data_IF_600247343491
#
_entry.id   IF_600247343491
#
_cell.length_a   1.000
_cell.length_b   1.000
_cell.length_c   1.000
_cell.angle_alpha   90.00
_cell.angle_beta   90.00
_cell.angle_gamma   90.00
#
_symmetry.space_group_name_H-M   'P 1'
#
loop_
_entity.id
_entity.type
_entity.pdbx_description
1 polymer ?
#
# COMPACT_ATOMS: atom_id res chain seq x y z
N UNK A 1 -4.57 -14.01 14.05
CA UNK A 1 -3.17 -12.62 14.55
C UNK A 1 -4.37 -11.26 14.73
N UNK A 2 -3.53 -10.69 15.84
CA UNK A 2 -4.45 -9.76 16.67
C UNK A 2 -4.19 -8.14 15.67
N UNK A 3 -5.47 -7.73 16.43
CA UNK A 3 -5.14 -6.05 14.97
C UNK A 3 -3.53 -5.63 15.08
N UNK A 4 -3.29 -5.25 16.48
CA UNK A 4 -1.85 -4.53 16.37
C UNK A 4 -1.12 -5.18 15.51
N UNK A 5 -1.19 -6.81 15.49
CA UNK A 5 0.02 -7.60 14.79
C UNK A 5 -0.17 -7.11 13.06
N UNK A 6 -1.12 -6.96 12.67
CA UNK A 6 -1.50 -6.70 11.33
C UNK A 6 -1.06 -5.27 11.25
N UNK A 7 -1.04 -4.35 11.91
CA UNK A 7 -0.52 -3.10 11.90
C UNK A 7 0.95 -2.97 11.85
N UNK A 8 1.45 -3.54 12.79
CA UNK A 8 3.14 -4.07 12.69
C UNK A 8 3.48 -4.14 11.72
N UNK A 9 2.45 -5.54 11.28
CA UNK A 9 3.03 -6.15 9.71
C UNK A 9 3.18 -5.28 8.36
N UNK A 10 2.01 -4.11 8.60
CA UNK A 10 1.77 -3.28 7.47
C UNK A 10 2.82 -2.17 7.78
N UNK A 11 3.03 -1.73 8.82
CA UNK A 11 3.84 -0.55 8.75
C UNK A 11 5.28 -1.02 8.06
N UNK A 12 6.05 -2.39 9.17
CA UNK A 12 7.14 -2.75 8.77
C UNK A 12 7.31 -3.12 7.42
N UNK A 13 6.43 -4.16 6.29
CA UNK A 13 6.34 -4.13 5.20
C UNK A 13 6.23 -2.97 4.57
N UNK A 14 5.85 -1.80 4.70
CA UNK A 14 5.88 -0.69 4.33
C UNK A 14 7.65 0.03 4.28
N UNK A 15 7.90 -0.19 5.44
CA UNK A 15 8.95 0.74 5.21
C UNK A 15 10.45 -0.52 4.97
N UNK A 16 10.09 -1.64 4.76
CA UNK A 16 11.55 -2.62 4.26
C UNK A 16 11.48 -2.25 2.43
N UNK A 17 10.43 -1.21 1.96
CA UNK A 17 10.37 -0.95 0.64
C UNK A 17 10.83 0.20 0.27
N UNK A 18 11.36 0.96 1.56
CA UNK A 18 11.84 2.45 1.51
C UNK A 18 13.38 2.49 1.48
N UNK A 19 14.28 1.44 1.22
CA UNK A 19 15.60 1.49 1.35
C UNK A 19 16.31 2.95 1.24
N UNK A 20 16.90 3.29 1.75
CA UNK A 20 17.74 4.48 1.86
C UNK A 20 16.67 6.07 2.31
N UNK A 21 15.66 5.91 2.36
CA UNK A 21 14.56 6.63 2.74
C UNK A 21 14.36 6.85 4.18
N UNK A 22 15.26 7.13 5.23
CA UNK A 22 14.91 7.23 6.67
C UNK A 22 14.47 9.01 7.25
N UNK A 23 13.55 8.82 6.69
CA UNK A 23 13.04 10.13 6.68
C UNK A 23 11.82 10.62 6.88
N UNK A 24 10.87 12.12 7.55
CA UNK A 24 10.15 12.48 8.10
C UNK A 24 8.81 11.81 6.38
N UNK A 25 9.55 12.27 5.15
CA UNK A 25 8.12 12.26 3.99
C UNK A 25 8.04 10.70 3.89
N UNK A 26 9.00 9.81 4.37
CA UNK A 26 8.79 8.60 4.80
C UNK A 26 7.38 7.78 5.39
N UNK A 27 7.12 8.82 6.87
CA UNK A 27 6.42 8.41 7.65
C UNK A 27 5.05 8.95 7.60
N UNK A 28 5.11 10.27 6.35
CA UNK A 28 3.85 11.50 6.26
C UNK A 28 3.60 10.12 4.83
N UNK A 29 3.71 9.46 4.31
CA UNK A 29 3.79 8.72 3.18
C UNK A 29 2.67 7.74 3.77
N UNK A 30 3.38 6.76 4.56
CA UNK A 30 3.21 5.36 5.75
C UNK A 30 2.21 6.42 6.12
N UNK A 31 1.68 7.49 6.93
CA UNK A 31 0.31 7.61 7.70
C UNK A 31 -0.95 7.87 6.66
N UNK A 32 -0.42 8.18 4.97
CA UNK A 32 -1.05 8.38 4.24
C UNK A 32 -1.77 7.10 3.72
N UNK A 33 -1.28 6.14 3.47
CA UNK A 33 -1.00 4.83 3.13
C UNK A 33 -2.25 4.21 4.27
N UNK A 34 -1.94 4.28 5.72
CA UNK A 34 -2.56 3.39 6.51
C UNK A 34 -4.14 3.86 6.83
N UNK A 35 -4.37 5.94 6.31
CA UNK A 35 -5.86 5.75 6.26
C UNK A 35 -6.66 4.90 5.62
N UNK A 36 -5.78 4.12 4.35
CA UNK A 36 -6.78 3.15 3.64
C UNK A 36 -6.68 1.63 4.36
N UNK A 37 -6.55 1.51 5.34
CA UNK A 37 -6.22 0.44 6.08
C UNK A 37 -6.97 0.35 7.43
N UNK A 38 -7.46 2.32 7.48
CA UNK A 38 -8.63 2.43 8.53
C UNK A 38 -7.62 2.71 9.80
N UNK A 39 -6.28 2.71 9.37
CA UNK A 39 -5.13 3.09 10.81
C UNK A 39 -5.33 4.51 10.65
N UNK A 40 -5.54 5.12 12.21
CA UNK A 40 -5.20 6.82 12.16
C UNK A 40 -3.78 6.94 12.54
N UNK A 41 -3.58 8.44 11.77
CA UNK A 41 -2.21 8.42 12.48
C UNK A 41 -1.79 8.52 13.75
N UNK A 42 -2.21 8.85 14.91
CA UNK A 42 -2.22 8.59 16.24
C UNK A 42 -1.82 7.40 16.57
N UNK A 43 -2.42 5.97 16.43
CA UNK A 43 -2.35 5.00 16.31
C UNK A 43 -0.69 4.06 15.51
N UNK A 44 -0.57 4.39 14.34
CA UNK A 44 0.32 4.12 13.56
C UNK A 44 1.66 4.64 14.39
N UNK A 45 1.78 6.42 14.64
CA UNK A 45 2.76 6.59 15.52
C UNK A 45 2.87 6.87 16.55
N UNK A 46 2.24 6.05 17.37
CA UNK A 46 2.25 5.11 19.00
C UNK A 46 2.60 4.04 18.69
N UNK A 47 2.75 3.11 17.69
CA UNK A 47 3.26 1.86 16.64
C UNK A 47 4.68 1.95 16.01
N UNK A 48 5.48 3.13 15.67
CA UNK A 48 6.26 3.88 15.30
C UNK A 48 7.09 3.91 16.70
N UNK A 49 6.76 4.62 17.36
CA UNK A 49 7.85 4.85 18.74
C UNK A 49 7.94 3.21 19.64
N UNK A 50 7.12 2.53 19.92
CA UNK A 50 7.07 1.15 20.07
C UNK A 50 7.78 0.35 19.76
N UNK A 51 8.29 0.62 18.26
CA UNK A 51 9.36 -0.36 17.63
C UNK A 51 10.57 0.83 17.22
N UNK A 52 10.96 1.73 17.62
CA UNK A 52 11.93 2.59 17.72
C UNK A 52 13.05 1.97 18.43
N UNK A 53 14.12 2.78 18.10
CA UNK A 53 15.71 1.92 18.25
C UNK A 53 15.61 2.13 20.46
N UNK A 54 14.92 3.15 20.86
CA UNK A 54 14.92 2.80 22.11
C UNK A 54 14.32 2.06 22.78
N UNK A 55 13.24 1.44 22.36
CA UNK A 55 12.09 0.60 22.85
C UNK A 55 12.31 -0.46 22.11
N UNK A 56 11.70 -1.24 21.22
CA UNK A 56 11.45 -2.70 20.97
C UNK A 56 12.72 -3.16 19.76
N UNK A 57 13.74 -1.87 19.74
CA UNK A 57 14.69 -1.97 18.63
C UNK A 57 14.39 -3.21 16.94
N UNK A 58 13.35 -2.56 16.88
CA UNK A 58 12.41 -3.36 15.35
C UNK A 58 13.20 -2.36 14.69
N UNK A 59 12.98 -0.54 14.82
CA UNK A 59 13.96 0.19 13.90
C UNK A 59 15.16 1.15 13.98
N UNK A 60 15.49 1.36 13.17
CA UNK A 60 16.95 2.32 12.99
C UNK A 60 16.78 3.31 13.77
N UNK A 61 15.35 3.81 13.67
CA UNK A 61 14.84 5.30 14.02
C UNK A 61 14.18 5.15 15.06
N UNK A 62 14.58 6.48 16.13
CA UNK A 62 13.96 6.88 17.21
C UNK A 62 12.99 7.94 16.96
N UNK A 63 11.85 7.87 17.82
CA UNK A 63 10.96 8.97 16.92
C UNK A 63 10.50 9.55 18.43
N UNK A 64 10.73 11.04 18.56
CA UNK A 64 9.84 12.03 19.51
C UNK A 64 8.31 12.19 18.85
N UNK A 65 7.02 11.71 19.84
CA UNK A 65 5.97 12.16 19.58
C UNK A 65 5.91 13.66 20.08
N UNK A 66 6.27 14.43 19.89
CA UNK A 66 5.05 15.79 20.43
C UNK A 66 3.90 16.33 19.51
N UNK A 67 3.04 15.90 20.02
CA UNK A 67 1.46 15.86 19.97
C UNK A 67 0.74 17.79 19.23
N UNK A 68 2.32 18.57 19.29
CA UNK A 68 1.68 19.90 19.38
C UNK A 68 2.38 20.78 17.74
N UNK A 69 3.68 19.85 17.42
CA UNK A 69 4.15 20.07 16.38
C UNK A 69 4.77 19.28 14.83
N UNK A 70 4.13 18.00 15.09
CA UNK A 70 4.50 17.38 14.06
C UNK A 70 5.82 16.20 14.93
N UNK A 71 5.82 14.95 14.41
CA UNK A 71 6.72 14.12 14.94
C UNK A 71 8.13 15.20 14.29
N UNK A 72 9.11 15.69 15.22
CA UNK A 72 10.66 15.69 14.90
C UNK A 72 11.01 13.96 14.82
N UNK A 73 11.22 13.69 13.79
CA UNK A 73 12.27 12.92 13.62
C UNK A 73 13.51 13.12 13.52
N UNK A 74 14.20 12.33 14.70
CA UNK A 74 15.80 12.70 15.06
C UNK A 74 17.25 12.56 13.83
N UNK A 75 17.75 13.33 13.85
CA UNK A 75 19.33 12.71 13.80
C UNK A 75 19.63 10.88 13.09
N UNK A 76 19.84 10.73 12.41
CA UNK A 76 19.93 8.84 11.95
C UNK A 76 20.64 8.85 10.84
N UNK A 77 21.94 8.79 11.01
CA UNK A 77 23.07 8.52 9.70
C UNK A 77 22.47 6.87 9.02
N UNK A 78 21.04 6.08 9.09
CA UNK A 78 20.73 4.87 8.80
C UNK A 78 20.36 4.55 7.44
N UNK A 79 21.03 3.81 6.73
CA UNK A 79 20.62 3.64 5.48
C UNK A 79 19.48 2.89 5.18
N UNK A 80 18.80 2.24 6.41
CA UNK A 80 17.74 1.17 6.38
C UNK A 80 16.41 1.49 7.76
N UNK A 81 15.60 1.44 7.35
CA UNK A 81 14.58 1.62 8.29
C UNK A 81 14.53 0.19 9.47
N UNK A 82 14.55 -0.89 8.84
CA UNK A 82 14.58 -2.17 9.73
C UNK A 82 15.81 -2.36 10.33
N UNK A 83 16.15 -3.14 11.61
CA UNK A 83 17.15 -3.30 12.21
C UNK A 83 17.55 -4.84 11.79
N UNK A 84 18.15 -5.58 12.06
CA UNK A 84 18.43 -7.22 11.76
C UNK A 84 16.93 -8.01 12.24
N UNK A 85 16.76 -7.42 13.90
CA UNK A 85 15.86 -8.40 14.64
C UNK A 85 14.22 -7.90 13.71
N UNK A 86 14.35 -6.71 13.71
CA UNK A 86 13.05 -5.92 13.15
C UNK A 86 12.67 -7.02 11.25
N UNK A 87 13.62 -6.90 10.84
CA UNK A 87 13.69 -7.87 9.49
C UNK A 87 13.00 -9.27 9.92
N UNK A 88 13.90 -10.00 11.14
CA UNK A 88 13.69 -11.37 11.27
C UNK A 88 12.01 -11.53 11.98
N UNK A 89 11.46 -10.09 12.55
CA UNK A 89 9.99 -9.97 13.35
C UNK A 89 9.10 -9.79 12.30
N UNK A 90 9.44 -9.41 11.06
CA UNK A 90 8.63 -9.08 10.04
C UNK A 90 8.35 -10.31 9.25
N UNK A 91 9.50 -11.27 9.22
CA UNK A 91 8.93 -12.70 8.38
C UNK A 91 8.40 -13.58 9.19
N UNK A 92 8.27 -13.45 10.81
CA UNK A 92 7.53 -14.21 11.66
C UNK A 92 5.83 -13.53 11.73
N UNK A 93 6.09 -12.49 11.41
CA UNK A 93 4.19 -11.64 11.21
C UNK A 93 3.71 -11.84 9.97
N UNK A 94 4.62 -12.33 9.15
CA UNK A 94 4.26 -12.96 7.39
C UNK A 94 3.70 -14.22 7.54
N UNK A 95 5.00 -14.70 8.40
CA UNK A 95 4.57 -16.59 8.36
C UNK A 95 3.20 -16.87 9.30
N UNK A 96 2.89 -16.03 10.38
CA UNK A 96 1.67 -15.70 10.95
C UNK A 96 0.62 -15.82 10.35
N UNK A 97 0.35 -14.77 9.07
CA UNK A 97 -0.59 -14.31 8.92
C UNK A 97 -0.80 -15.44 7.47
N UNK A 98 0.22 -16.39 7.23
CA UNK A 98 0.26 -17.24 6.41
C UNK A 98 -0.27 -18.75 6.23
N UNK A 99 -0.45 -18.65 7.91
CA UNK A 99 -1.30 -19.82 8.47
C UNK A 99 -2.78 -19.24 9.08
N UNK A 100 -3.18 -18.34 9.00
CA UNK A 100 -4.39 -17.57 8.94
C UNK A 100 -4.80 -17.13 7.81
N UNK A 101 -4.58 -17.68 6.45
CA UNK A 101 -4.83 -17.58 5.22
C UNK A 101 -6.26 -18.46 4.72
N UNK A 102 -7.04 -18.37 5.48
CA UNK A 102 -8.13 -18.73 5.10
C UNK A 102 -8.93 -17.74 4.91
N UNK A 103 -8.67 -16.32 4.40
CA UNK A 103 -9.15 -15.67 4.71
C UNK A 103 -10.74 -15.08 4.44
N UNK A 104 -11.41 -15.11 4.94
CA UNK A 104 -12.90 -14.26 5.26
C UNK A 104 -12.72 -13.23 4.78
N UNK A 105 -13.25 -12.31 4.09
CA UNK A 105 -12.93 -11.10 3.47
C UNK A 105 -13.78 -10.02 4.98
N UNK A 106 -13.53 -9.30 5.46
CA UNK A 106 -15.24 -8.45 6.22
C UNK A 106 -15.54 -7.71 4.56
N UNK A 107 -16.59 -8.51 4.84
CA UNK A 107 -17.94 -7.68 3.41
C UNK A 107 -18.10 -6.43 4.41
N UNK A 108 -17.49 -5.40 4.96
CA UNK A 108 -18.11 -4.14 4.72
C UNK A 108 -18.99 -3.53 3.56
N UNK A 109 -20.04 -3.81 3.83
CA UNK A 109 -21.39 -3.01 3.20
C UNK A 109 -21.53 -1.41 2.86
N UNK A 110 -20.33 -1.10 2.45
CA UNK A 110 -20.51 0.13 1.43
C UNK A 110 -21.31 -0.13 0.58
N UNK A 111 -22.29 0.69 0.39
CA UNK A 111 -23.39 0.28 -0.85
C UNK A 111 -22.93 0.95 -1.93
N UNK A 112 -22.39 0.19 -2.88
CA UNK A 112 -21.25 0.79 -3.84
C UNK A 112 -22.08 -0.04 -4.94
N UNK A 113 -22.82 0.86 -5.96
CA UNK A 113 -23.52 0.25 -7.45
C UNK A 113 -22.35 -0.72 -7.79
N UNK A 114 -22.24 -1.77 -8.33
CA UNK A 114 -21.15 -2.50 -9.04
C UNK A 114 -21.06 -2.12 -10.16
N UNK A 115 -20.42 -1.71 -11.08
CA UNK A 115 -20.28 -1.06 -11.28
C UNK A 115 -19.67 -2.08 -12.43
N UNK A 116 -19.69 -1.72 -14.17
CA UNK A 116 -19.32 -2.94 -15.29
C UNK A 116 -17.53 -3.22 -14.63
N UNK A 117 -16.89 -2.26 -14.43
CA UNK A 117 -15.52 -2.37 -14.36
C UNK A 117 -15.16 -3.41 -13.01
N UNK A 118 -15.93 -3.69 -12.13
CA UNK A 118 -15.78 -4.60 -10.91
C UNK A 118 -15.61 -6.02 -11.69
N UNK A 119 -15.66 -6.35 -12.66
CA UNK A 119 -15.37 -7.54 -13.48
C UNK A 119 -13.83 -7.64 -13.91
N UNK A 120 -13.84 -6.16 -14.48
CA UNK A 120 -12.04 -5.96 -14.77
C UNK A 120 -11.14 -6.48 -13.59
N UNK A 121 -11.39 -5.56 -13.24
CA UNK A 121 -10.71 -5.14 -11.83
C UNK A 121 -10.94 -6.77 -10.76
N UNK A 122 -11.98 -7.49 -10.72
CA UNK A 122 -11.55 -8.79 -10.22
C UNK A 122 -10.87 -9.81 -10.85
N UNK A 123 -10.57 -9.74 -12.25
CA UNK A 123 -9.85 -10.70 -13.62
C UNK A 123 -8.17 -9.80 -12.60
N UNK A 124 -8.23 -8.45 -12.96
CA UNK A 124 -6.58 -8.44 -12.50
C UNK A 124 -6.60 -8.51 -11.10
N UNK A 125 -7.42 -8.55 -9.91
CA UNK A 125 -6.49 -9.14 -8.47
C UNK A 125 -6.78 -10.69 -7.94
N UNK A 126 -7.16 -11.23 -9.36
CA UNK A 126 -7.03 -12.88 -8.85
C UNK A 126 -5.73 -13.28 -9.67
N UNK A 127 -5.19 -12.44 -10.08
CA UNK A 127 -3.38 -12.66 -9.96
C UNK A 127 -2.22 -13.01 -9.22
N UNK A 128 -3.27 -12.14 -7.96
CA UNK A 128 -2.71 -12.10 -6.83
C UNK A 128 -1.74 -13.54 -5.95
N UNK A 129 -3.16 -14.45 -6.35
CA UNK A 129 -2.13 -15.83 -6.29
C UNK A 129 -1.02 -16.28 -6.76
N UNK A 130 -0.19 -15.78 -7.78
CA UNK A 130 0.60 -15.69 -9.04
C UNK A 130 1.94 -15.23 -8.80
N UNK A 131 1.59 -14.17 -7.45
CA UNK A 131 2.87 -12.98 -7.62
C UNK A 131 3.08 -13.40 -5.81
N UNK A 132 4.61 -13.05 -6.33
CA UNK A 132 5.74 -13.88 -5.32
C UNK A 132 5.94 -13.21 -4.07
N UNK A 133 5.56 -11.95 -3.74
CA UNK A 133 5.56 -11.60 -2.47
C UNK A 133 4.19 -10.66 -2.06
N UNK A 134 4.10 -10.47 -0.66
CA UNK A 134 2.87 -9.95 -0.35
C UNK A 134 3.10 -8.47 -0.48
N UNK A 135 4.03 -7.88 -0.51
CA UNK A 135 4.49 -6.45 -1.28
C UNK A 135 3.51 -6.25 -3.01
N UNK A 136 3.80 -7.25 -3.38
CA UNK A 136 3.16 -7.29 -5.09
C UNK A 136 1.49 -7.68 -4.76
N UNK A 137 1.46 -8.28 -3.65
CA UNK A 137 -0.02 -8.12 -3.64
C UNK A 137 -0.50 -6.75 -3.31
N UNK A 138 -0.13 -6.58 -2.33
CA UNK A 138 -0.79 -5.31 -2.00
C UNK A 138 -0.45 -4.16 -3.18
N UNK A 139 0.92 -3.88 -3.41
CA UNK A 139 0.98 -3.60 -4.70
C UNK A 139 -0.13 -3.79 -5.74
N UNK A 140 -0.25 -4.46 -6.28
CA UNK A 140 -1.71 -4.97 -7.21
C UNK A 140 -2.95 -4.74 -6.46
N UNK A 141 -3.11 -4.82 -5.22
CA UNK A 141 -4.64 -4.13 -4.71
C UNK A 141 -4.76 -2.41 -4.63
N UNK A 142 -3.46 -2.17 -4.54
CA UNK A 142 -3.17 -0.78 -4.49
C UNK A 142 -3.79 -0.08 -5.84
N UNK A 143 -3.01 -0.51 -6.78
CA UNK A 143 -3.39 -0.78 -8.31
C UNK A 143 -4.37 -0.64 -8.72
N UNK A 144 -4.96 -1.74 -8.34
CA UNK A 144 -6.60 -2.18 -8.57
C UNK A 144 -7.44 -1.11 -8.82
N UNK A 145 -7.09 -0.50 -7.19
CA UNK A 145 -8.05 0.67 -6.49
C UNK A 145 -8.08 1.97 -7.00
N UNK A 146 -7.33 2.29 -7.76
CA UNK A 146 -6.37 3.55 -8.86
C UNK A 146 -6.91 3.43 -9.98
N UNK A 147 -7.21 1.97 -10.66
CA UNK A 147 -7.97 1.97 -11.95
C UNK A 147 -9.07 1.56 -11.75
N UNK A 148 -9.83 1.36 -10.42
CA UNK A 148 -11.12 1.93 -10.27
C UNK A 148 -11.62 3.24 -9.96
N UNK A 149 -10.92 4.19 -9.43
CA UNK A 149 -11.60 5.26 -9.42
C UNK A 149 -10.98 6.25 -10.79
N UNK A 150 -10.17 5.88 -12.02
CA UNK A 150 -10.06 6.15 -13.13
C UNK A 150 -11.05 5.54 -13.79
N UNK A 151 -11.60 4.55 -13.63
CA UNK A 151 -12.80 3.89 -14.33
C UNK A 151 -13.91 4.71 -14.00
N UNK A 152 -14.52 4.85 -12.85
CA UNK A 152 -15.75 5.96 -11.78
C UNK A 152 -15.36 7.07 -12.37
N UNK A 153 -14.41 7.94 -12.64
CA UNK A 153 -14.31 8.94 -12.76
C UNK A 153 -14.57 9.84 -11.70
N UNK A 154 -14.24 9.01 -10.43
CA UNK A 154 -14.26 9.62 -8.69
C UNK A 154 -13.05 10.83 -8.54
N UNK A 155 -12.31 10.76 -9.39
CA UNK A 155 -11.21 11.42 -8.83
C UNK A 155 -10.54 11.92 -10.42
N UNK A 156 -10.26 13.60 -10.90
CA UNK A 156 -9.61 13.88 -11.41
C UNK A 156 -8.02 13.13 -11.10
N UNK A 157 -7.65 12.45 -11.84
CA UNK A 157 -6.35 11.58 -11.13
C UNK A 157 -5.10 12.40 -11.63
N UNK A 158 -4.48 13.48 -10.90
CA UNK A 158 -3.18 13.97 -11.55
C UNK A 158 -2.30 13.02 -12.48
N UNK A 159 -1.82 13.93 -13.93
CA UNK A 159 -1.15 13.17 -14.91
C UNK A 159 0.14 12.72 -13.97
N UNK A 160 -0.04 11.41 -14.26
CA UNK A 160 1.47 10.34 -13.79
C UNK A 160 0.73 9.76 -12.71
N UNK A 161 -0.61 10.09 -11.76
CA UNK A 161 -0.51 9.22 -10.51
C UNK A 161 -0.14 7.63 -11.25
N UNK A 162 -0.42 7.28 -11.87
CA UNK A 162 -0.02 5.78 -11.96
C UNK A 162 1.21 5.16 -12.47
N UNK A 163 2.08 6.36 -12.54
CA UNK A 163 3.67 5.94 -12.43
C UNK A 163 4.59 5.68 -11.73
N UNK A 164 3.84 5.73 -10.29
CA UNK A 164 4.29 5.02 -9.44
C UNK A 164 4.31 3.48 -9.12
N UNK A 165 3.29 3.05 -9.79
CA UNK A 165 3.29 1.78 -10.46
C UNK A 165 3.99 1.14 -11.20
N UNK A 166 4.80 1.95 -12.39
CA UNK A 166 6.22 1.63 -13.55
C UNK A 166 6.74 0.60 -12.87
N UNK A 167 7.79 0.38 -11.74
CA UNK A 167 8.12 -0.70 -11.53
C UNK A 167 7.30 -2.04 -10.89
N UNK A 168 6.14 -1.97 -10.47
CA UNK A 168 5.48 -3.14 -10.18
C UNK A 168 4.80 -3.69 -11.27
N UNK A 169 4.65 -3.39 -12.29
CA UNK A 169 3.89 -3.10 -13.66
C UNK A 169 5.14 -4.11 -14.96
N UNK A 170 6.35 -3.07 -14.77
CA UNK A 170 7.60 -3.98 -15.66
C UNK A 170 7.79 -5.21 -15.04
N UNK A 171 7.70 -4.84 -13.51
CA UNK A 171 8.29 -6.67 -12.89
C UNK A 171 7.31 -7.52 -13.21
N UNK A 172 6.06 -7.33 -13.17
CA UNK A 172 4.99 -8.21 -13.44
C UNK A 172 4.20 -8.43 -14.84
N UNK A 173 4.77 -7.61 -15.90
CA UNK A 173 3.82 -7.40 -16.58
C UNK A 173 3.51 -8.96 -17.97
N UNK A 174 4.35 -10.47 -17.37
CA UNK A 174 3.73 -11.07 -17.72
C UNK A 174 2.37 -11.64 -17.53
N UNK A 175 2.58 -11.56 -16.10
CA UNK A 175 0.71 -12.04 -15.45
C UNK A 175 0.55 -10.83 -15.54
N UNK A 176 0.52 -9.66 -15.92
CA UNK A 176 -0.60 -8.42 -15.94
C UNK A 176 -0.90 -8.37 -16.78
N UNK A 177 -0.04 -8.34 -18.43
CA UNK A 177 -0.85 -7.85 -19.46
C UNK A 177 -2.16 -8.23 -19.48
N UNK A 178 -2.47 -9.48 -19.47
CA UNK A 178 -4.01 -10.16 -20.17
C UNK A 178 -5.07 -9.61 -19.30
N UNK A 179 -4.53 -9.82 -17.75
CA UNK A 179 -5.79 -9.30 -17.43
C UNK A 179 -5.62 -7.23 -17.37
N UNK A 180 -4.77 -6.80 -17.66
CA UNK A 180 -4.64 -5.42 -18.05
C UNK A 180 -5.42 -4.90 -18.97
N UNK A 181 -5.45 -5.79 -20.11
CA UNK A 181 -5.55 -5.49 -21.23
C UNK A 181 -7.03 -4.40 -21.39
N UNK A 182 -7.91 -5.39 -20.78
CA UNK A 182 -9.68 -4.31 -20.87
C UNK A 182 -9.12 -3.09 -20.45
N UNK A 183 -8.97 -2.99 -19.78
CA UNK A 183 -8.95 -1.92 -18.61
C UNK A 183 -8.47 -0.82 -19.45
N UNK A 184 -7.07 -1.26 -19.90
CA UNK A 184 -6.44 0.23 -20.89
C UNK A 184 -7.26 0.16 -22.10
N UNK A 185 -7.94 -0.70 -22.80
CA UNK A 185 -8.72 -0.26 -23.87
C UNK A 185 -9.78 0.34 -23.14
N UNK A 186 -10.43 0.23 -22.53
CA UNK A 186 -11.54 1.16 -21.89
C UNK A 186 -10.99 2.36 -21.05
N UNK A 187 -10.18 2.94 -20.37
CA UNK A 187 -9.28 4.17 -20.21
C UNK A 187 -8.76 4.75 -21.47
N UNK A 188 -8.40 4.20 -22.48
CA UNK A 188 -7.93 4.95 -23.71
C UNK A 188 -9.12 5.12 -24.16
N UNK A 189 -10.45 4.40 -24.41
CA UNK A 189 -11.35 4.54 -25.14
C UNK A 189 -11.79 6.22 -24.95
N UNK A 190 -12.21 5.92 -23.48
CA UNK A 190 -12.64 7.48 -22.40
C UNK A 190 -11.72 8.44 -22.52
N UNK A 191 -10.32 8.30 -22.69
CA UNK A 191 -9.45 9.42 -22.89
C UNK A 191 -9.55 10.03 -24.44
N UNK A 192 -9.71 9.56 -25.69
CA UNK A 192 -9.59 9.65 -26.70
C UNK A 192 -10.96 9.68 -27.28
N UNK A 193 -12.22 9.68 -26.96
CA UNK A 193 -13.64 9.67 -27.39
C UNK A 193 -14.17 10.14 -26.16
N UNK A 194 -14.31 10.23 -25.37
CA UNK A 194 -15.18 11.22 -24.48
C UNK A 194 -14.91 12.55 -24.14
N UNK A 195 -13.37 12.68 -23.85
CA UNK A 195 -12.93 14.31 -24.01
C UNK A 195 -13.08 14.86 -25.26
N UNK A 196 -13.42 14.58 -26.43
CA UNK A 196 -13.78 15.57 -27.47
C UNK A 196 -15.10 15.63 -27.71
N UNK A 197 -15.94 15.48 -26.65
CA UNK A 197 -17.63 16.31 -26.77
C UNK A 197 -17.65 17.71 -25.51
N UNK A 198 -16.70 18.04 -25.20
CA UNK A 198 -16.25 19.05 -24.60
C UNK A 198 -15.51 20.90 -25.80
N UNK A 199 -15.92 20.48 -27.03
CA UNK A 199 -16.00 22.09 -27.75
C UNK A 199 -17.20 22.31 -27.95
#
# INVERSE_FOLDING_TARGET
MEFEDRMREFILSFLETQPNQVNLKTVQKLIDYGKNNNYRAPRILNELAKLDQKHEQVLTATFDIDFVDGVKLFDNHATKWLTPKGEAYLQELKQQQSKNDAINFPHEEAVSEATQFDGYLSQLTSISGSLKSHSEKVTLQEFALELRHLLADTKKLDKGALNKFKPFVDRNWNQLSMPMTPILVELSRRFLIENSYDD
#
